data_IF_126567548924
#
_entry.id   IF_126567548924
#
_cell.length_a   1.000
_cell.length_b   1.000
_cell.length_c   1.000
_cell.angle_alpha   90.00
_cell.angle_beta   90.00
_cell.angle_gamma   90.00
#
_symmetry.space_group_name_H-M   'P 1'
#
loop_
_entity.id
_entity.type
_entity.pdbx_description
1 polymer ?
#
# COMPACT_ATOMS: atom_id res chain seq x y z
N UNK A 1 -31.26 28.44 5.00
CA UNK A 1 -30.28 28.12 3.92
C UNK A 1 -29.02 27.43 5.14
N UNK A 2 -29.41 25.87 4.95
CA UNK A 2 -28.15 25.00 5.56
C UNK A 2 -26.38 25.46 4.79
N UNK A 3 -26.10 25.91 6.28
CA UNK A 3 -24.50 25.66 5.62
C UNK A 3 -23.64 24.44 5.44
N UNK A 4 -23.72 23.77 4.53
CA UNK A 4 -22.87 22.56 4.16
C UNK A 4 -21.50 22.69 4.64
N UNK A 5 -21.13 22.78 5.55
CA UNK A 5 -19.50 22.98 6.07
C UNK A 5 -18.69 21.41 5.99
N UNK A 6 -18.08 21.76 5.10
CA UNK A 6 -17.33 20.52 4.15
C UNK A 6 -16.51 20.19 5.22
N UNK A 7 -16.37 18.86 5.33
CA UNK A 7 -15.61 18.35 6.56
C UNK A 7 -14.38 18.22 6.49
N UNK A 8 -13.76 18.65 7.81
CA UNK A 8 -12.13 19.47 7.54
C UNK A 8 -11.27 18.22 7.33
N UNK A 9 -11.53 17.04 7.31
CA UNK A 9 -10.76 15.67 7.25
C UNK A 9 -11.34 14.52 6.81
N UNK A 10 -11.63 14.43 5.22
CA UNK A 10 -12.46 12.93 5.17
C UNK A 10 -11.54 12.39 5.01
N UNK A 11 -10.05 12.36 5.19
CA UNK A 11 -8.72 11.44 4.73
C UNK A 11 -8.82 10.31 6.01
N UNK A 12 -8.88 10.41 6.91
CA UNK A 12 -8.82 9.50 8.71
C UNK A 12 -9.51 8.37 7.88
N UNK A 13 -10.93 8.27 7.85
CA UNK A 13 -11.36 6.95 7.51
C UNK A 13 -10.90 5.57 6.18
N UNK A 14 -10.59 6.80 5.13
CA UNK A 14 -9.87 5.40 4.65
C UNK A 14 -8.48 5.25 4.53
N UNK A 15 -7.51 6.37 5.43
CA UNK A 15 -6.55 5.18 5.97
C UNK A 15 -6.34 4.10 6.41
N UNK A 16 -7.26 4.44 7.85
CA UNK A 16 -7.31 2.91 8.20
C UNK A 16 -7.77 1.72 8.02
N UNK A 17 -8.55 1.91 6.31
CA UNK A 17 -8.93 0.75 6.13
C UNK A 17 -8.18 -0.01 4.95
N UNK A 18 -7.39 1.14 4.25
CA UNK A 18 -6.31 0.27 2.95
C UNK A 18 -4.96 -0.05 4.14
N UNK A 19 -5.00 0.22 5.13
CA UNK A 19 -4.14 -0.38 6.21
C UNK A 19 -4.49 -2.07 6.73
N UNK A 20 -5.90 -1.85 7.18
CA UNK A 20 -6.18 -2.99 7.79
C UNK A 20 -6.62 -3.85 6.32
N UNK A 21 -6.59 -3.70 5.27
CA UNK A 21 -6.88 -4.19 3.92
C UNK A 21 -5.66 -4.84 3.56
N UNK A 22 -4.16 -3.99 3.90
CA UNK A 22 -3.16 -4.67 3.90
C UNK A 22 -2.49 -5.68 4.77
N UNK A 23 -2.94 -5.57 5.89
CA UNK A 23 -2.72 -6.52 7.57
C UNK A 23 -3.75 -7.62 7.03
N UNK A 24 -4.26 -7.36 6.59
CA UNK A 24 -5.72 -8.30 6.65
C UNK A 24 -5.09 -9.66 4.77
N UNK A 25 -4.83 -8.69 4.03
CA UNK A 25 -4.63 -9.32 2.58
C UNK A 25 -2.93 -9.72 2.80
N UNK A 26 -1.76 -9.09 3.43
CA UNK A 26 -0.60 -9.73 3.22
C UNK A 26 -0.34 -10.98 3.52
N UNK A 27 -0.74 -11.24 5.56
CA UNK A 27 -0.40 -12.24 6.46
C UNK A 27 -1.54 -13.73 5.59
N UNK A 28 -2.68 -13.14 4.95
CA UNK A 28 -3.79 -13.82 5.31
C UNK A 28 -3.74 -14.76 3.54
N UNK A 29 -3.03 -14.17 2.50
CA UNK A 29 -2.76 -14.50 0.95
C UNK A 29 -1.45 -15.47 1.42
N UNK A 30 -0.42 -14.68 1.88
CA UNK A 30 1.22 -14.76 2.09
C UNK A 30 0.88 -16.28 3.03
N UNK A 31 0.00 -16.44 3.88
CA UNK A 31 -0.41 -17.94 4.49
C UNK A 31 -0.87 -18.69 3.98
N UNK A 32 -1.66 -18.66 3.15
CA UNK A 32 -2.49 -19.76 2.26
C UNK A 32 -1.49 -20.04 1.34
N UNK A 33 -0.75 -18.97 0.68
CA UNK A 33 -0.10 -19.46 -0.32
C UNK A 33 1.20 -20.45 0.10
N UNK A 34 1.46 -20.25 1.42
CA UNK A 34 2.62 -21.20 1.95
C UNK A 34 1.79 -22.68 2.38
N UNK A 35 0.98 -22.05 2.59
CA UNK A 35 0.06 -23.70 3.18
C UNK A 35 -0.32 -24.37 2.17
N UNK A 36 -0.68 -23.76 1.04
CA UNK A 36 -0.90 -24.46 -0.19
C UNK A 36 0.63 -24.92 -0.73
N UNK A 37 1.44 -24.23 -0.83
CA UNK A 37 2.82 -25.09 -1.19
C UNK A 37 3.48 -25.80 -0.26
N UNK A 38 3.27 -25.91 0.99
CA UNK A 38 3.94 -27.05 1.53
C UNK A 38 2.71 -28.39 1.65
N UNK A 39 1.98 -27.60 1.36
CA UNK A 39 0.41 -29.36 1.25
C UNK A 39 1.01 -29.71 -0.16
N UNK A 40 1.16 -29.11 -1.17
CA UNK A 40 1.25 -29.62 -2.29
C UNK A 40 2.24 -30.86 -2.30
N UNK A 41 3.75 -30.04 -1.36
CA UNK A 41 4.36 -30.70 -1.50
C UNK A 41 5.07 -31.95 -0.56
N UNK A 42 4.21 -32.14 0.63
CA UNK A 42 4.54 -32.86 1.94
C UNK A 42 3.31 -33.12 1.98
N UNK A 43 2.55 -33.59 1.13
CA UNK A 43 1.00 -34.31 1.33
C UNK A 43 1.37 -35.45 0.50
N UNK A 44 1.18 -36.72 0.68
CA UNK A 44 0.86 -37.62 -0.36
C UNK A 44 -0.04 -37.78 -1.38
N UNK A 45 -0.16 -37.77 -2.53
CA UNK A 45 -1.38 -37.93 -3.50
C UNK A 45 -2.04 -39.10 -3.08
N UNK A 46 -3.41 -39.09 -3.92
CA UNK A 46 -4.96 -39.93 -3.07
C UNK A 46 -4.17 -40.68 -3.90
N UNK A 47 -4.11 -42.21 -3.07
CA UNK A 47 -4.17 -43.45 -3.83
C UNK A 47 -4.95 -43.90 -4.72
N UNK A 48 -6.50 -43.35 -4.27
CA UNK A 48 -7.87 -43.84 -5.36
C UNK A 48 -8.40 -43.31 -6.66
N UNK A 49 -7.02 -41.86 -6.61
CA UNK A 49 -7.76 -40.94 -7.66
C UNK A 49 -6.40 -40.15 -8.86
N UNK A 50 -6.93 -39.89 -9.58
CA UNK A 50 -5.59 -38.64 -10.62
C UNK A 50 -4.26 -39.07 -10.79
N UNK A 51 -3.87 -38.36 -11.68
CA UNK A 51 -2.44 -38.38 -12.72
C UNK A 51 -1.55 -39.25 -11.62
N UNK A 52 -1.31 -38.85 -10.14
CA UNK A 52 0.21 -38.72 -9.59
C UNK A 52 -0.04 -40.31 -8.37
N UNK A 53 -0.71 -40.93 -8.98
CA UNK A 53 -1.30 -42.44 -8.04
C UNK A 53 0.07 -43.14 -7.75
N UNK A 54 1.15 -43.48 -8.32
CA UNK A 54 2.65 -44.15 -8.04
C UNK A 54 3.31 -43.41 -7.39
N UNK A 55 3.23 -42.24 -7.12
CA UNK A 55 4.50 -41.91 -6.34
C UNK A 55 4.47 -41.07 -4.84
N UNK A 56 5.52 -41.08 -4.27
CA UNK A 56 5.40 -40.49 -3.03
C UNK A 56 5.12 -39.01 -2.86
N UNK A 57 5.62 -38.80 -3.69
CA UNK A 57 5.59 -36.99 -3.25
C UNK A 57 4.80 -36.90 -5.04
N UNK A 58 4.02 -36.05 -5.07
CA UNK A 58 3.74 -35.34 -6.76
C UNK A 58 5.18 -34.41 -7.45
N UNK A 59 6.11 -34.30 -6.37
CA UNK A 59 7.70 -34.20 -6.97
C UNK A 59 8.35 -35.23 -7.72
N UNK A 60 8.18 -36.37 -7.47
CA UNK A 60 9.17 -37.43 -7.62
C UNK A 60 8.74 -37.42 -9.07
N UNK A 61 7.81 -36.89 -10.09
CA UNK A 61 7.21 -36.84 -11.39
C UNK A 61 8.24 -35.92 -12.12
N UNK A 62 8.74 -34.70 -11.53
CA UNK A 62 9.81 -33.73 -12.15
C UNK A 62 11.61 -34.35 -11.96
N UNK A 63 11.11 -35.48 -11.16
CA UNK A 63 12.65 -36.00 -10.78
C UNK A 63 12.90 -37.22 -11.96
N UNK A 64 11.60 -37.94 -12.11
CA UNK A 64 12.08 -38.43 -13.42
C UNK A 64 12.18 -37.69 -14.75
N UNK A 65 11.97 -36.62 -15.24
CA UNK A 65 11.59 -36.08 -16.28
C UNK A 65 12.98 -35.44 -15.67
N UNK A 66 13.58 -34.71 -15.01
CA UNK A 66 14.74 -34.40 -14.71
C UNK A 66 16.21 -35.50 -15.37
N UNK A 67 15.59 -36.65 -14.53
CA UNK A 67 16.82 -38.00 -15.20
C UNK A 67 17.07 -37.85 -16.84
N UNK A 68 15.72 -37.97 -17.21
CA UNK A 68 15.96 -38.07 -18.77
C UNK A 68 16.18 -36.85 -19.55
N UNK A 69 16.43 -35.61 -19.31
CA UNK A 69 17.26 -34.53 -19.46
C UNK A 69 18.82 -34.49 -18.74
N UNK A 70 19.21 -35.22 -17.98
CA UNK A 70 20.42 -34.92 -17.15
C UNK A 70 21.68 -35.69 -18.53
N UNK A 71 21.63 -36.01 -19.40
CA UNK A 71 22.54 -37.12 -19.95
C UNK A 71 22.68 -36.14 -21.38
N UNK A 72 21.91 -35.13 -21.49
CA UNK A 72 22.36 -34.11 -22.66
C UNK A 72 23.32 -32.65 -22.02
N UNK A 73 23.88 -32.71 -20.89
CA UNK A 73 25.17 -31.98 -20.39
C UNK A 73 24.98 -30.79 -19.75
N UNK A 74 26.34 -30.49 -18.60
CA UNK A 74 26.22 -29.65 -17.76
C UNK A 74 25.19 -28.98 -16.70
N UNK A 75 24.10 -30.19 -16.83
CA UNK A 75 22.94 -29.71 -15.84
C UNK A 75 23.05 -30.22 -14.22
N UNK A 76 24.14 -30.88 -14.17
CA UNK A 76 24.22 -32.20 -12.84
C UNK A 76 24.45 -31.25 -11.48
N UNK A 77 24.99 -29.84 -11.71
CA UNK A 77 24.80 -28.57 -10.77
C UNK A 77 23.77 -28.22 -10.68
N UNK A 78 22.18 -28.13 -11.48
CA UNK A 78 21.06 -27.91 -11.12
C UNK A 78 20.40 -29.11 -10.45
N UNK A 79 20.85 -30.17 -10.94
CA UNK A 79 20.12 -31.40 -10.14
C UNK A 79 20.48 -31.55 -8.85
N UNK A 80 21.79 -31.28 -8.44
CA UNK A 80 22.57 -31.31 -7.24
C UNK A 80 21.62 -30.01 -6.66
N UNK A 81 21.36 -28.98 -7.01
CA UNK A 81 20.95 -27.55 -6.56
C UNK A 81 19.64 -27.94 -6.06
N UNK A 82 18.87 -28.53 -6.57
CA UNK A 82 17.21 -28.72 -7.04
C UNK A 82 17.43 -30.12 -5.63
N UNK A 83 17.88 -31.15 -5.45
CA UNK A 83 17.71 -32.02 -4.39
C UNK A 83 18.23 -31.58 -3.33
N UNK A 84 19.31 -30.63 -3.17
CA UNK A 84 19.73 -30.69 -1.78
C UNK A 84 19.21 -28.99 -1.28
N UNK A 85 18.54 -28.25 -2.53
CA UNK A 85 17.98 -27.30 -1.34
C UNK A 85 16.13 -27.22 -1.49
N UNK A 86 15.63 -27.86 -2.63
CA UNK A 86 14.22 -27.91 -2.90
C UNK A 86 13.72 -29.21 -1.60
N UNK A 87 14.90 -30.18 -1.97
CA UNK A 87 13.90 -31.26 -0.87
C UNK A 87 14.14 -30.91 0.46
N UNK A 88 14.92 -29.78 0.56
CA UNK A 88 14.95 -29.68 1.87
C UNK A 88 14.10 -28.49 2.36
N UNK A 89 14.18 -28.80 3.81
CA UNK A 89 13.25 -27.59 4.98
C UNK A 89 13.52 -26.35 4.63
N UNK A 90 15.11 -25.60 4.22
CA UNK A 90 15.47 -24.79 4.02
C UNK A 90 14.64 -24.00 2.70
N UNK A 91 13.91 -24.76 1.41
CA UNK A 91 13.16 -24.04 0.46
C UNK A 91 12.21 -23.46 1.33
N UNK A 92 11.56 -23.79 2.18
CA UNK A 92 9.97 -23.26 2.66
C UNK A 92 10.83 -21.89 3.20
N UNK A 93 11.60 -22.08 4.43
CA UNK A 93 12.69 -20.64 5.32
C UNK A 93 13.18 -20.00 4.49
N UNK A 94 13.58 -19.65 2.99
CA UNK A 94 13.73 -18.95 2.24
C UNK A 94 12.47 -18.55 1.86
N UNK A 95 11.15 -19.02 1.19
CA UNK A 95 10.20 -18.93 0.71
C UNK A 95 9.52 -17.75 1.65
N UNK A 96 9.31 -18.13 2.95
CA UNK A 96 8.78 -17.29 3.90
C UNK A 96 9.78 -16.15 4.27
N UNK A 97 11.06 -15.77 4.17
CA UNK A 97 12.08 -15.02 4.53
C UNK A 97 11.73 -13.94 3.18
N UNK A 98 11.69 -14.47 2.10
CA UNK A 98 11.02 -13.45 0.66
C UNK A 98 10.21 -13.25 1.11
N UNK A 99 8.66 -13.74 1.56
CA UNK A 99 7.51 -12.86 1.64
C UNK A 99 7.39 -12.04 2.90
N UNK A 100 8.61 -12.49 3.73
CA UNK A 100 8.56 -11.58 5.26
C UNK A 100 9.23 -10.15 4.77
N UNK A 101 10.28 -10.35 3.52
CA UNK A 101 11.16 -8.82 3.09
C UNK A 101 10.38 -7.98 2.01
N UNK A 102 9.12 -8.79 1.22
CA UNK A 102 8.40 -8.32 0.47
C UNK A 102 7.33 -7.52 1.33
N UNK A 103 6.68 -8.10 2.68
CA UNK A 103 5.55 -7.62 3.09
C UNK A 103 6.47 -6.01 4.18
N UNK A 104 7.10 -6.31 4.51
CA UNK A 104 7.92 -4.93 5.20
C UNK A 104 8.26 -4.04 4.34
N UNK A 105 8.85 -4.41 3.18
CA UNK A 105 8.46 -3.36 2.00
C UNK A 105 7.46 -2.34 1.61
N UNK A 106 6.79 -3.50 1.32
CA UNK A 106 5.24 -2.57 1.11
C UNK A 106 4.75 -1.95 2.77
N UNK A 107 5.14 -2.32 4.16
CA UNK A 107 4.61 -1.57 5.15
C UNK A 107 5.44 0.00 4.75
N UNK A 108 6.49 -0.47 4.79
CA UNK A 108 7.47 0.95 4.26
C UNK A 108 6.96 1.70 3.38
N UNK A 109 6.67 1.10 2.15
CA UNK A 109 6.20 1.72 1.14
C UNK A 109 5.00 3.10 1.20
N UNK A 110 4.04 1.99 2.55
CA UNK A 110 2.43 2.85 2.53
C UNK A 110 2.97 3.78 3.93
N UNK A 111 3.87 3.77 5.01
CA UNK A 111 4.31 4.81 5.75
C UNK A 111 4.93 5.91 5.32
N UNK A 112 5.53 5.53 4.07
CA UNK A 112 6.05 6.50 3.41
C UNK A 112 5.50 8.25 2.47
N UNK A 113 4.00 6.81 1.76
CA UNK A 113 3.33 7.94 1.45
C UNK A 113 2.47 8.55 2.20
N UNK A 114 2.12 7.81 3.82
CA UNK A 114 1.50 9.38 4.83
C UNK A 114 1.99 10.29 5.08
N UNK A 115 3.37 9.96 4.92
CA UNK A 115 4.67 11.12 5.51
C UNK A 115 4.90 12.45 4.22
N UNK A 116 4.40 11.73 3.42
CA UNK A 116 5.14 12.58 1.99
C UNK A 116 3.54 13.51 2.27
N UNK A 117 2.03 13.06 2.11
CA UNK A 117 1.10 14.18 1.74
C UNK A 117 0.98 15.01 3.19
N UNK A 118 1.43 14.71 4.29
CA UNK A 118 1.49 15.44 5.88
C UNK A 118 2.63 16.80 5.61
N UNK A 119 3.76 16.19 4.62
CA UNK A 119 4.83 17.70 4.12
C UNK A 119 3.67 18.41 3.35
N UNK A 120 3.11 18.05 2.07
CA UNK A 120 2.92 18.78 1.19
C UNK A 120 1.74 19.51 1.79
N UNK A 121 0.78 18.85 2.38
CA UNK A 121 -0.37 19.68 3.52
C UNK A 121 0.11 20.84 4.84
N UNK A 122 0.92 20.90 4.92
CA UNK A 122 2.12 21.59 5.78
C UNK A 122 2.39 22.51 5.02
N UNK A 123 3.22 22.42 3.93
CA UNK A 123 3.46 23.47 2.63
C UNK A 123 2.04 24.37 2.42
N UNK A 124 1.32 23.74 1.67
CA UNK A 124 0.32 25.04 1.37
C UNK A 124 -0.34 25.73 2.54
N UNK A 125 -0.31 25.02 3.57
CA UNK A 125 -0.84 26.00 4.67
C UNK A 125 -0.15 26.81 5.04
N UNK A 126 1.13 26.50 5.13
CA UNK A 126 2.22 28.09 5.26
C UNK A 126 1.71 28.80 4.35
N UNK A 127 2.13 28.50 2.93
CA UNK A 127 2.24 29.49 1.39
C UNK A 127 0.52 29.83 1.73
N UNK A 128 -0.48 29.75 2.11
CA UNK A 128 -1.47 29.92 2.13
C UNK A 128 -1.55 31.28 2.98
N UNK A 129 -1.41 31.27 4.14
CA UNK A 129 -0.88 32.47 5.57
C UNK A 129 -0.12 33.11 4.97
N UNK A 130 0.84 33.11 4.55
CA UNK A 130 1.14 34.21 3.58
C UNK A 130 0.92 34.92 2.67
N UNK A 131 0.48 34.06 1.29
CA UNK A 131 -0.65 35.27 0.64
C UNK A 131 -1.43 35.85 1.25
N UNK A 132 -2.17 35.11 2.59
CA UNK A 132 -3.49 36.01 3.08
C UNK A 132 -2.94 37.15 4.31
N UNK A 133 -1.58 37.13 4.65
CA UNK A 133 -1.26 38.51 5.12
C UNK A 133 -0.61 39.76 3.71
N UNK A 134 -0.18 39.43 3.08
CA UNK A 134 -0.11 40.37 1.86
C UNK A 134 -1.08 40.86 1.42
N UNK A 135 -2.37 40.19 0.85
CA UNK A 135 -3.30 40.74 0.73
C UNK A 135 -3.73 41.71 2.24
N UNK A 136 -4.04 41.06 3.49
CA UNK A 136 -4.14 42.20 4.46
C UNK A 136 -3.42 43.51 4.11
N UNK A 137 -2.12 43.50 4.00
CA UNK A 137 -1.75 44.60 3.90
C UNK A 137 -1.79 45.48 2.68
N UNK A 138 -2.06 45.20 1.19
CA UNK A 138 -2.17 46.03 0.52
C UNK A 138 -3.28 46.44 0.26
N UNK A 139 -4.55 45.51 1.48
CA UNK A 139 -5.93 46.03 1.70
C UNK A 139 -5.69 47.62 3.12
N UNK A 140 -4.61 47.51 3.65
CA UNK A 140 -4.38 48.08 4.41
C UNK A 140 -3.87 49.52 3.77
N UNK A 141 -2.96 49.23 2.95
CA UNK A 141 -2.69 50.38 2.00
C UNK A 141 -3.12 51.19 1.39
N UNK A 142 -4.01 50.31 0.44
CA UNK A 142 -5.24 50.77 -0.33
C UNK A 142 -6.82 51.46 0.60
N UNK A 143 -6.68 51.41 1.89
CA UNK A 143 -7.39 52.47 2.55
C UNK A 143 -6.83 53.47 2.49
N UNK A 144 -7.75 54.44 2.13
CA UNK A 144 -7.31 55.33 1.93
C UNK A 144 -7.02 56.30 3.00
N UNK A 145 -5.83 56.95 3.06
CA UNK A 145 -5.53 57.53 4.60
C UNK A 145 -6.51 58.86 4.43
N UNK A 146 -7.37 59.22 5.50
CA UNK A 146 -8.44 59.95 5.80
C UNK A 146 -8.31 61.68 4.61
N UNK A 147 -9.29 61.58 3.89
CA UNK A 147 -9.93 62.42 3.20
C UNK A 147 -11.36 62.08 3.59
N UNK A 148 -11.99 62.74 4.45
CA UNK A 148 -13.20 62.98 4.77
C UNK A 148 -13.91 63.90 4.61
N UNK A 149 -14.10 64.04 3.37
CA UNK A 149 -15.08 64.75 2.44
C UNK A 149 -16.00 63.99 2.48
N UNK A 150 -17.86 64.27 2.40
CA UNK A 150 -18.82 63.37 1.83
C UNK A 150 -19.62 62.98 0.55
N UNK A 151 -20.27 62.30 0.61
CA UNK A 151 -21.26 61.80 -0.43
C UNK A 151 -21.28 60.87 -0.95
N UNK A 152 -21.91 59.78 -1.14
CA UNK A 152 -22.85 59.17 -1.36
C UNK A 152 -22.10 58.15 -2.55
N UNK A 153 -22.26 56.96 -2.81
CA UNK A 153 -22.99 56.15 -3.61
C UNK A 153 -22.96 54.79 -2.85
N UNK A 154 -24.61 53.97 -3.28
CA UNK A 154 -24.37 52.86 -2.71
C UNK A 154 -24.04 51.78 -3.72
N UNK A 155 -23.64 51.01 -3.02
CA UNK A 155 -23.79 49.14 -3.38
C UNK A 155 -24.25 48.21 -2.00
N UNK A 156 -25.30 47.80 -2.19
CA UNK A 156 -25.98 46.49 -1.24
C UNK A 156 -25.43 45.72 0.09
N UNK A 157 -25.58 46.33 1.10
CA UNK A 157 -26.23 45.71 1.94
C UNK A 157 -26.96 44.10 1.60
N UNK A 158 -26.21 42.97 1.50
CA UNK A 158 -26.43 41.94 1.60
C UNK A 158 -26.78 41.35 3.32
N UNK A 159 -26.87 42.08 3.76
CA UNK A 159 -26.98 41.40 5.84
C UNK A 159 -27.78 40.30 5.81
N UNK A 160 -26.68 39.06 6.58
CA UNK A 160 -26.90 38.27 6.85
C UNK A 160 -26.93 38.50 8.44
N UNK A 161 -27.70 38.34 9.37
CA UNK A 161 -27.85 38.70 11.01
C UNK A 161 -27.18 37.22 11.48
N UNK A 162 -26.34 37.36 12.34
CA UNK A 162 -25.24 36.42 13.18
C UNK A 162 -25.90 36.93 14.47
N UNK A 163 -27.14 36.74 15.38
CA UNK A 163 -27.79 36.83 16.36
C UNK A 163 -26.83 35.35 17.32
N UNK A 164 -26.56 36.00 18.31
CA UNK A 164 -26.07 34.90 19.64
C UNK A 164 -27.04 33.55 19.59
#
# INVERSE_FOLDING_TARGET
MMNCIPPRRAWRASQMTTVFIFLLFFPSFAGVLCVVGVTLWRRKPSLMCGPFRTLNTPYDSVDEWISYITPFGNTTWVVWIYNNLVKSVLFFYILTLIVLIISYLYWQIVQGRKIMVKLLLTQIANEGKDKSFLLNEIRKSQKPSGGNRGATHQISHRQVRVGI
#
